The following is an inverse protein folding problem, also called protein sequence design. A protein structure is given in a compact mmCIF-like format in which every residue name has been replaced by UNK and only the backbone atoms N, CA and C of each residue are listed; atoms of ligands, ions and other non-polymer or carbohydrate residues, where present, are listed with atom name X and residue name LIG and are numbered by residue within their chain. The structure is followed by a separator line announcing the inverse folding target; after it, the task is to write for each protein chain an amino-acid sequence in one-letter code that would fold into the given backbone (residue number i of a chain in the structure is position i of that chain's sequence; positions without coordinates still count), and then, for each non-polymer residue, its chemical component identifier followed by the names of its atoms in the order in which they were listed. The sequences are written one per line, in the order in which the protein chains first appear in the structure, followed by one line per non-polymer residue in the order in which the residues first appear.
data_IF_042846246253
#
_entry.id   IF_042846246253
#
_cell.length_a   1.000
_cell.length_b   1.000
_cell.length_c   1.000
_cell.angle_alpha   90.00
_cell.angle_beta   90.00
_cell.angle_gamma   90.00
#
_symmetry.space_group_name_H-M   'P 1'
#
loop_
_entity.id
_entity.type
_entity.pdbx_description
1 polymer ?
#
# COMPACT_ATOMS: atom_id res chain seq x y z
N UNK A 1 11.10 27.61 26.93
CA UNK A 1 10.17 26.51 27.30
C UNK A 1 9.77 26.43 25.61
N UNK A 2 10.46 25.81 24.72
CA UNK A 2 10.17 25.02 23.39
C UNK A 2 10.61 23.60 23.20
N UNK A 3 9.16 23.05 23.20
CA UNK A 3 9.05 21.37 22.97
C UNK A 3 10.01 21.07 21.81
N UNK A 4 11.27 20.55 21.97
CA UNK A 4 11.91 19.83 21.17
C UNK A 4 11.10 18.74 20.91
N UNK A 5 10.44 18.18 20.21
CA UNK A 5 9.38 16.90 19.71
C UNK A 5 10.53 16.35 19.46
N UNK A 6 10.34 14.98 20.44
CA UNK A 6 11.59 14.14 20.26
C UNK A 6 11.54 13.30 19.33
N UNK A 7 12.18 12.91 17.80
CA UNK A 7 12.09 12.21 17.36
C UNK A 7 12.25 11.07 17.40
N UNK A 8 11.08 10.25 17.71
CA UNK A 8 11.50 8.80 18.32
C UNK A 8 12.00 8.05 17.81
N UNK A 9 13.43 7.74 17.96
CA UNK A 9 14.01 6.49 17.29
C UNK A 9 12.71 5.22 16.74
N UNK A 10 12.65 5.38 15.77
CA UNK A 10 11.67 4.68 15.29
C UNK A 10 12.81 3.34 15.23
N UNK A 11 12.52 2.20 15.44
CA UNK A 11 13.34 0.91 14.50
C UNK A 11 13.91 0.74 13.40
N UNK A 12 15.14 1.00 12.94
CA UNK A 12 15.85 0.53 11.51
C UNK A 12 15.47 -0.94 11.25
N UNK A 13 14.51 -0.69 10.26
CA UNK A 13 13.87 -1.84 9.76
C UNK A 13 14.51 -1.75 8.10
N UNK A 14 15.83 -2.62 8.30
CA UNK A 14 15.78 -3.46 7.28
C UNK A 14 15.20 -3.91 5.87
N UNK A 15 14.27 -4.57 6.06
CA UNK A 15 13.31 -5.14 5.10
C UNK A 15 12.09 -5.00 5.95
N UNK A 16 10.96 -4.73 5.00
CA UNK A 16 9.25 -4.25 5.58
C UNK A 16 8.22 -5.10 4.23
N UNK A 17 7.63 -5.71 5.11
CA UNK A 17 6.66 -6.09 4.34
C UNK A 17 5.71 -5.70 4.08
N UNK A 18 5.15 -5.19 3.14
CA UNK A 18 3.83 -4.73 3.02
C UNK A 18 3.09 -5.52 2.25
N UNK A 19 1.53 -6.09 3.24
CA UNK A 19 0.47 -5.98 2.36
C UNK A 19 -0.48 -5.12 2.04
N UNK A 20 -1.06 -4.67 0.75
CA UNK A 20 -1.91 -3.69 0.69
C UNK A 20 -3.04 -4.49 -0.17
N UNK A 21 -4.16 -4.01 -0.19
CA UNK A 21 -5.54 -3.85 -0.99
C UNK A 21 -6.51 -2.86 -0.82
N UNK A 22 -6.79 -2.77 -2.04
CA UNK A 22 -7.75 -1.57 -2.39
C UNK A 22 -8.79 -2.19 -3.25
N UNK A 23 -10.30 -1.90 -2.74
CA UNK A 23 -11.48 -1.81 -3.02
C UNK A 23 -12.67 -1.14 -3.43
N UNK A 24 -13.45 -1.17 -4.25
CA UNK A 24 -15.03 -0.22 -4.42
C UNK A 24 -15.74 -0.96 -4.59
N UNK A 25 -17.17 -0.23 -3.41
CA UNK A 25 -17.90 -0.86 -3.75
C UNK A 25 -19.55 -0.31 -5.29
N UNK A 26 -19.10 -0.98 -6.33
CA UNK A 26 -18.98 -0.98 -8.00
C UNK A 26 -18.04 0.12 -8.48
N UNK A 27 -17.85 -0.02 -10.13
CA UNK A 27 -17.32 0.45 -10.39
C UNK A 27 -17.47 1.86 -11.83
N UNK A 28 -17.42 2.68 -11.24
CA UNK A 28 -16.67 3.49 -10.03
C UNK A 28 -18.07 3.11 -8.55
N UNK A 29 -17.13 3.61 -7.57
CA UNK A 29 -18.71 3.12 -6.62
C UNK A 29 -17.58 3.76 -5.14
N UNK A 30 -18.08 3.54 -4.13
CA UNK A 30 -18.03 4.06 -2.77
C UNK A 30 -16.45 3.25 -2.56
N UNK A 31 -15.34 3.84 -1.91
CA UNK A 31 -13.93 2.51 -2.44
C UNK A 31 -12.66 3.24 -0.66
N UNK A 32 -12.31 1.89 -0.95
CA UNK A 32 -11.69 2.32 0.62
C UNK A 32 -10.15 1.36 0.18
N UNK A 33 -8.59 2.25 0.90
CA UNK A 33 -7.48 1.19 1.16
C UNK A 33 -7.27 1.11 2.64
N UNK A 34 -6.41 -0.41 2.30
CA UNK A 34 -5.90 -1.03 3.64
C UNK A 34 -4.48 -1.22 3.38
N UNK A 35 -3.52 -1.37 4.34
CA UNK A 35 -2.37 -2.00 4.10
C UNK A 35 -1.81 -2.16 5.75
N UNK A 36 -1.24 -3.04 5.82
CA UNK A 36 -0.25 -3.74 6.83
C UNK A 36 1.34 -3.41 6.43
N UNK A 37 2.13 -3.13 7.06
CA UNK A 37 3.22 -2.88 7.25
C UNK A 37 3.96 -4.00 8.75
N UNK A 38 4.68 -5.05 7.97
CA UNK A 38 5.20 -6.73 9.12
C UNK A 38 6.89 -6.64 8.97
N UNK A 39 7.00 -6.84 10.74
CA UNK A 39 8.71 -6.96 10.53
C UNK A 39 8.91 -8.40 9.89
N UNK A 40 9.58 -8.51 8.78
CA UNK A 40 9.55 -10.37 8.41
C UNK A 40 10.59 -11.30 9.66
N UNK A 41 11.40 -10.53 10.59
CA UNK A 41 12.26 -10.71 11.42
C UNK A 41 11.18 -11.38 12.51
N UNK A 42 10.00 -10.71 12.70
CA UNK A 42 8.91 -11.04 13.97
C UNK A 42 8.09 -11.59 13.64
N UNK A 43 7.60 -11.25 12.45
CA UNK A 43 6.20 -11.52 11.88
C UNK A 43 5.19 -10.85 12.21
N UNK A 44 5.43 -9.67 13.32
CA UNK A 44 4.57 -8.54 14.00
C UNK A 44 4.33 -7.16 13.36
N UNK A 45 3.15 -7.20 12.89
CA UNK A 45 2.47 -5.28 12.78
C UNK A 45 3.52 -4.66 12.89
N UNK A 46 4.06 -3.55 12.17
CA UNK A 46 4.81 -2.23 12.56
C UNK A 46 3.59 -1.06 12.39
N UNK A 47 3.16 -1.24 11.62
CA UNK A 47 1.51 -0.38 11.33
C UNK A 47 0.71 -1.15 10.44
N UNK A 48 -0.76 -0.89 10.82
CA UNK A 48 -1.94 -0.61 9.85
C UNK A 48 -2.46 0.59 9.40
N UNK A 49 -3.12 0.84 8.55
CA UNK A 49 -3.17 2.08 8.17
C UNK A 49 -4.10 1.93 6.92
N UNK A 50 -5.33 2.46 7.14
CA UNK A 50 -6.62 2.58 6.09
C UNK A 50 -7.10 4.07 5.93
N UNK A 51 -7.54 3.86 4.58
CA UNK A 51 -8.13 5.41 4.04
C UNK A 51 -9.43 5.02 3.31
N UNK A 52 -10.57 6.13 3.30
CA UNK A 52 -11.64 5.98 2.60
C UNK A 52 -11.34 6.70 1.45
N UNK A 53 -11.55 6.62 0.02
CA UNK A 53 -11.15 7.39 -0.89
C UNK A 53 -12.14 7.94 -1.59
N UNK A 54 -13.09 7.85 -1.07
CA UNK A 54 -14.24 8.47 -2.25
C UNK A 54 -15.04 7.49 -3.13
N UNK A 55 -15.44 7.93 -3.76
CA UNK A 55 -16.09 7.20 -5.20
C UNK A 55 -14.92 7.07 -6.10
N UNK A 56 -14.14 5.54 -6.44
CA UNK A 56 -13.49 5.87 -7.31
C UNK A 56 -13.53 3.73 -8.24
N UNK A 57 -12.70 3.88 -8.81
CA UNK A 57 -13.08 2.52 -9.35
C UNK A 57 -11.67 1.28 -8.99
N UNK A 58 -12.29 -0.03 -9.02
CA UNK A 58 -11.05 -1.10 -8.77
C UNK A 58 -9.69 -0.31 -8.28
N UNK A 59 -9.18 -0.83 -9.56
CA UNK A 59 -7.62 -0.44 -10.26
C UNK A 59 -7.46 0.77 -9.52
N UNK A 60 -8.07 1.85 -9.28
CA UNK A 60 -7.21 2.99 -8.79
C UNK A 60 -7.65 2.94 -7.27
N UNK A 61 -8.27 2.23 -6.50
CA UNK A 61 -8.37 2.23 -5.00
C UNK A 61 -6.97 0.86 -4.68
N UNK A 62 -6.99 0.35 -5.80
CA UNK A 62 -5.33 -1.06 -5.39
C UNK A 62 -4.21 -0.38 -5.66
N UNK A 63 -4.43 0.97 -6.27
CA UNK A 63 -3.36 1.33 -6.80
C UNK A 63 -3.20 2.21 -5.32
N UNK A 64 -4.10 3.18 -4.58
CA UNK A 64 -4.28 4.05 -3.69
C UNK A 64 -3.75 3.53 -2.38
N UNK A 65 -4.44 2.32 -2.22
CA UNK A 65 -3.36 1.67 -1.52
C UNK A 65 -2.28 1.14 -1.39
N UNK A 66 -1.67 0.51 -2.40
CA UNK A 66 0.06 0.48 -1.98
C UNK A 66 0.74 1.83 -2.02
N UNK A 67 -0.03 3.32 -2.22
CA UNK A 67 0.43 4.52 -2.13
C UNK A 67 0.32 4.58 -1.06
N UNK A 68 -0.75 4.45 0.09
CA UNK A 68 -1.06 5.10 1.42
C UNK A 68 0.01 3.59 2.40
N UNK A 69 0.38 2.23 1.76
CA UNK A 69 1.32 1.94 2.37
C UNK A 69 2.74 2.63 2.26
N UNK A 70 3.17 2.90 1.15
CA UNK A 70 4.40 3.28 0.80
C UNK A 70 4.82 5.31 1.33
N UNK A 71 3.69 5.77 1.21
CA UNK A 71 3.45 6.73 2.48
C UNK A 71 3.79 6.28 3.65
N UNK A 72 3.35 5.99 4.37
CA UNK A 72 3.17 4.77 6.04
C UNK A 72 5.02 4.23 6.02
N UNK A 73 5.16 3.46 5.06
CA UNK A 73 6.74 2.75 5.44
C UNK A 73 7.79 3.90 5.13
N UNK A 74 7.73 4.95 4.43
CA UNK A 74 8.74 6.31 4.57
C UNK A 74 9.25 7.00 6.37
N UNK A 75 8.04 6.56 6.77
CA UNK A 75 8.44 6.80 8.58
C UNK A 75 9.10 5.64 8.76
N UNK A 76 9.72 4.96 8.44
CA UNK A 76 11.12 3.95 8.98
C UNK A 76 12.42 3.44 8.37
N UNK A 77 12.13 4.25 7.33
CA UNK A 77 13.51 4.37 6.34
C UNK A 77 14.36 2.83 6.03
N UNK A 78 13.16 1.98 5.25
CA UNK A 78 14.00 0.88 5.21
C UNK A 78 14.81 0.65 4.12
N UNK A 79 15.37 -0.05 3.77
CA UNK A 79 16.80 -0.38 2.92
C UNK A 79 16.08 -1.12 1.86
N UNK A 80 15.08 -2.12 2.26
CA UNK A 80 14.39 -2.61 1.38
C UNK A 80 12.65 -2.80 1.35
N UNK A 81 12.31 -3.73 0.53
CA UNK A 81 10.42 -4.03 0.72
C UNK A 81 10.17 -5.47 0.37
N UNK A 82 9.32 -5.90 0.37
CA UNK A 82 8.55 -6.96 -0.50
C UNK A 82 6.69 -6.43 -0.05
N UNK A 83 6.41 -5.92 -1.41
CA UNK A 83 5.20 -5.64 -1.46
C UNK A 83 4.35 -7.39 -2.17
N UNK A 84 3.44 -7.44 -1.54
CA UNK A 84 2.40 -8.32 -1.60
C UNK A 84 1.10 -7.23 -2.28
N UNK A 85 0.70 -8.25 -2.89
CA UNK A 85 -1.05 -8.05 -3.42
C UNK A 85 -1.69 -8.60 -4.32
N UNK A 86 -2.87 -8.79 -4.18
CA UNK A 86 -3.49 -10.07 -4.75
C UNK A 86 -3.95 -9.39 -6.33
N UNK A 87 -3.62 -8.20 -6.82
CA UNK A 87 -3.91 -7.69 -8.00
C UNK A 87 -2.54 -8.24 -9.19
N UNK A 88 -2.68 -8.95 -10.31
CA UNK A 88 -2.12 -9.74 -10.68
C UNK A 88 -1.37 -8.70 -11.62
N UNK A 89 -2.14 -8.40 -12.36
CA UNK A 89 -2.44 -6.94 -12.99
C UNK A 89 -0.87 -6.06 -12.75
N UNK A 90 -1.34 -5.47 -11.94
CA UNK A 90 -0.75 -4.34 -10.91
C UNK A 90 0.83 -4.69 -10.57
N UNK A 91 0.75 -6.12 -10.15
CA UNK A 91 2.34 -7.07 -9.55
C UNK A 91 2.93 -6.65 -10.96
N UNK A 92 2.78 -7.14 -11.93
CA UNK A 92 3.26 -7.09 -13.57
C UNK A 92 3.27 -5.95 -13.74
N UNK A 93 2.52 -4.56 -13.47
CA UNK A 93 2.82 -3.16 -13.89
C UNK A 93 3.89 -2.87 -13.28
N UNK A 94 4.03 -2.84 -12.04
CA UNK A 94 4.77 -2.53 -11.26
C UNK A 94 6.49 -2.99 -11.40
N UNK A 95 6.20 -4.52 -12.04
CA UNK A 95 7.40 -5.60 -11.82
C UNK A 95 8.27 -4.96 -13.48
N UNK A 96 7.62 -4.02 -14.31
CA UNK A 96 7.84 -3.66 -15.54
C UNK A 96 7.33 -5.17 -16.73
N UNK A 97 6.39 -5.53 -16.43
CA UNK A 97 6.16 -6.71 -17.19
C UNK A 97 5.67 -6.25 -18.15
N UNK A 98 4.22 -5.19 -17.82
CA UNK A 98 3.00 -5.18 -18.46
C UNK A 98 3.39 -3.24 -18.50
N UNK A 99 2.84 -2.50 -20.09
CA UNK A 99 2.76 -1.33 -20.03
C UNK A 99 1.62 -0.88 -19.22
N UNK A 100 1.37 0.34 -18.85
CA UNK A 100 0.41 0.91 -18.17
C UNK A 100 -0.46 1.75 -19.19
N UNK A 101 -1.41 1.31 -19.93
CA UNK A 101 -1.55 2.38 -21.20
C UNK A 101 -2.77 3.00 -20.61
N UNK A 102 -3.95 3.10 -19.37
CA UNK A 102 -4.86 3.89 -19.15
C UNK A 102 -4.20 5.12 -18.16
N UNK A 103 -4.32 6.45 -18.87
CA UNK A 103 -3.80 7.43 -18.73
C UNK A 103 -3.95 8.37 -16.80
N UNK A 104 -4.81 7.63 -16.35
CA UNK A 104 -5.58 7.50 -14.95
C UNK A 104 -4.76 6.67 -14.00
N UNK A 105 -4.57 5.35 -14.58
CA UNK A 105 -3.83 4.41 -13.89
C UNK A 105 -2.14 4.50 -13.75
N UNK A 106 -1.73 5.54 -15.04
CA UNK A 106 -0.52 5.89 -15.35
C UNK A 106 -0.12 6.66 -14.46
N UNK A 107 -1.02 7.92 -13.97
CA UNK A 107 -0.80 9.07 -12.78
C UNK A 107 -0.42 8.03 -11.55
N UNK A 108 -1.15 7.40 -11.31
CA UNK A 108 -0.80 6.58 -10.01
C UNK A 108 0.44 5.61 -9.74
N UNK A 109 0.48 5.00 -11.22
CA UNK A 109 1.88 4.50 -11.21
C UNK A 109 3.50 5.25 -10.71
N UNK A 110 2.94 5.65 -11.61
CA UNK A 110 4.44 7.62 -11.24
C UNK A 110 4.40 7.50 -10.06
N UNK A 111 2.82 7.82 -9.44
CA UNK A 111 3.32 8.19 -8.04
C UNK A 111 3.75 6.84 -7.14
N UNK A 112 3.48 5.83 -7.48
CA UNK A 112 3.91 4.79 -6.84
C UNK A 112 5.62 4.57 -6.98
N UNK A 113 6.09 4.79 -8.48
CA UNK A 113 7.32 4.84 -8.38
C UNK A 113 8.06 5.66 -7.51
N UNK A 114 7.67 7.47 -7.90
CA UNK A 114 8.30 8.44 -7.01
C UNK A 114 8.41 7.75 -5.80
N UNK A 115 7.71 7.37 -5.16
CA UNK A 115 7.64 7.13 -3.43
C UNK A 115 8.47 5.80 -3.18
N UNK A 116 8.71 4.83 -4.13
CA UNK A 116 9.43 3.78 -3.76
C UNK A 116 10.86 4.06 -3.85
N UNK A 117 11.14 5.34 -4.89
CA UNK A 117 12.56 5.84 -4.60
C UNK A 117 13.53 4.93 -5.26
N UNK A 118 14.90 5.15 -4.03
CA UNK A 118 15.77 4.12 -4.26
C UNK A 118 15.61 2.60 -3.73
N UNK A 119 14.50 2.41 -2.87
CA UNK A 119 13.98 1.37 -1.92
C UNK A 119 14.82 0.36 -3.16
N UNK A 120 15.29 -1.16 -2.75
CA UNK A 120 15.30 -2.29 -3.49
C UNK A 120 13.68 -2.74 -3.34
N UNK A 121 12.71 -2.83 -4.18
CA UNK A 121 11.79 -3.58 -3.95
C UNK A 121 11.32 -4.49 -4.91
N UNK A 122 10.51 -5.54 -4.13
CA UNK A 122 9.95 -6.88 -4.55
C UNK A 122 8.52 -6.96 -4.59
N UNK A 123 8.22 -7.13 -5.73
CA UNK A 123 6.44 -7.09 -5.86
C UNK A 123 6.10 -8.92 -6.13
N UNK A 124 4.72 -9.19 -5.21
CA UNK A 124 4.75 -10.14 -4.98
C UNK A 124 3.46 -10.60 -5.37
N UNK A 125 2.59 -11.17 -6.30
CA UNK A 125 1.68 -11.38 -6.12
C UNK A 125 0.86 -12.84 -5.45
N UNK A 126 0.00 -12.41 -4.44
CA UNK A 126 -0.67 -13.53 -3.67
C UNK A 126 -2.03 -13.75 -4.04
N UNK A 127 -2.58 -14.95 -3.34
CA UNK A 127 -4.05 -14.99 -3.66
C UNK A 127 -4.85 -13.83 -2.52
N UNK A 128 -6.03 -13.82 -2.35
CA UNK A 128 -7.12 -12.69 -2.29
C UNK A 128 -7.19 -13.55 -0.74
N UNK A 129 -7.21 -14.26 -0.16
CA UNK A 129 -7.41 -15.17 0.87
C UNK A 129 -6.07 -14.81 1.92
N UNK A 130 -4.99 -14.78 1.23
CA UNK A 130 -3.76 -14.51 1.72
C UNK A 130 -3.55 -13.05 2.50
N UNK A 131 -4.13 -11.88 1.63
CA UNK A 131 -4.19 -10.81 1.85
C UNK A 131 -5.80 -10.10 2.92
N UNK A 132 -6.13 -11.03 3.43
CA UNK A 132 -7.40 -11.04 3.81
C UNK A 132 -7.46 -9.61 5.27
N UNK A 133 -5.78 -9.53 5.96
CA UNK A 133 -6.15 -8.14 6.93
C UNK A 133 -5.72 -7.17 6.39
N UNK A 134 -5.19 -6.96 4.73
CA UNK A 134 -5.05 -5.39 4.14
C UNK A 134 -6.78 -5.21 3.47
N UNK A 135 -7.73 -6.56 3.21
CA UNK A 135 -8.50 -6.02 2.70
C UNK A 135 -10.21 -5.89 3.88
N UNK A 136 -9.69 -6.40 4.61
CA UNK A 136 -10.76 -5.85 6.30
C UNK A 136 -10.30 -4.76 6.65
N UNK A 137 -9.11 -3.74 6.49
CA UNK A 137 -8.86 -2.54 6.50
C UNK A 137 -9.28 -1.74 5.15
N UNK A 138 -9.44 -1.94 4.10
CA UNK A 138 -9.95 -1.49 2.61
C UNK A 138 -11.84 -0.87 3.50
N UNK A 139 -12.19 -2.38 3.35
CA UNK A 139 -13.66 -2.70 3.85
C UNK A 139 -14.02 -1.80 5.29
N UNK A 140 -13.10 -2.25 6.00
CA UNK A 140 -13.58 -1.09 7.71
C UNK A 140 -13.42 0.51 6.96
N UNK A 141 -12.73 1.04 6.41
CA UNK A 141 -12.38 2.78 5.83
C UNK A 141 -13.71 3.06 4.74
N UNK A 142 -14.59 2.08 4.30
CA UNK A 142 -15.58 2.35 3.49
C UNK A 142 -16.73 2.14 4.36
N UNK A 143 -16.93 1.42 5.47
CA UNK A 143 -18.05 1.58 6.19
C UNK A 143 -17.96 2.67 7.11
N UNK A 144 -17.02 3.17 7.30
CA UNK A 144 -16.83 4.49 8.67
C UNK A 144 -16.64 5.79 7.36
N UNK A 145 -16.38 5.46 5.88
CA UNK A 145 -16.82 7.06 5.51
C UNK A 145 -17.80 7.16 4.77
N UNK A 146 -18.83 6.15 5.19
CA UNK A 146 -20.09 6.12 4.05
C UNK A 146 -20.86 7.20 5.40
#
# INVERSE_FOLDING_TARGET
MSDKGGMIKMADYETIHIFSDGGARGNPGPAGAGAVLIDPKTGQPIAEVNKYLGHTTNNQAEYQALILALEEVKKYSPKSLVCYLDSELIVRQLGGIYKVKNPAIKKRFLEAQELLGNMSVRFVHIPREQNSRADKLANLAMDRGM
#
